data_IF_091756502762
#
_entry.id   IF_091756502762
#
_cell.length_a   1.000
_cell.length_b   1.000
_cell.length_c   1.000
_cell.angle_alpha   90.00
_cell.angle_beta   90.00
_cell.angle_gamma   90.00
#
_symmetry.space_group_name_H-M   'P 1'
#
loop_
_entity.id
_entity.type
_entity.pdbx_description
1 polymer ?
#
# COMPACT_ATOMS: atom_id res chain seq x y z
N UNK A 1 12.71 -18.28 8.59
CA UNK A 1 11.86 -17.01 7.96
C UNK A 1 12.61 -16.18 7.09
N UNK A 2 12.04 -15.99 5.94
CA UNK A 2 12.91 -15.00 4.86
C UNK A 2 11.90 -13.58 5.07
N UNK A 3 12.78 -12.98 5.08
CA UNK A 3 11.85 -11.11 4.94
C UNK A 3 12.93 -10.22 3.57
N UNK A 4 11.81 -9.91 2.60
CA UNK A 4 12.85 -8.60 1.86
C UNK A 4 11.65 -7.81 2.35
N UNK A 5 12.41 -6.64 2.53
CA UNK A 5 11.97 -4.96 2.71
C UNK A 5 12.45 -4.14 1.92
N UNK A 6 11.09 -3.10 1.08
CA UNK A 6 11.65 -1.99 0.21
C UNK A 6 11.35 -0.81 1.13
N UNK A 7 11.40 0.06 0.81
CA UNK A 7 11.34 1.63 1.70
C UNK A 7 11.95 2.55 0.29
N UNK A 8 10.82 3.83 0.48
CA UNK A 8 11.05 5.13 -0.49
C UNK A 8 11.27 6.42 0.00
N UNK A 9 11.18 7.23 0.08
CA UNK A 9 10.87 8.69 0.51
C UNK A 9 10.08 9.88 -0.19
N UNK A 10 9.39 10.20 -0.80
CA UNK A 10 9.23 11.98 -1.05
C UNK A 10 8.46 12.65 -0.56
N UNK A 11 9.24 13.94 -0.79
CA UNK A 11 8.56 15.44 -0.14
C UNK A 11 7.30 15.82 -0.80
N UNK A 12 6.34 16.03 -0.02
CA UNK A 12 4.92 16.74 -1.18
C UNK A 12 5.41 17.97 -0.32
N UNK A 13 4.46 18.69 -1.31
CA UNK A 13 4.21 20.38 -1.00
C UNK A 13 3.12 20.78 -0.37
N UNK A 14 1.97 19.15 -0.16
CA UNK A 14 0.81 19.49 0.58
C UNK A 14 1.17 19.01 1.93
N UNK A 15 -0.05 19.45 2.73
CA UNK A 15 0.39 19.11 4.69
C UNK A 15 -0.15 17.48 4.61
N UNK A 16 0.07 17.37 5.81
CA UNK A 16 0.48 16.10 6.20
C UNK A 16 -1.09 15.10 6.38
N UNK A 17 -2.00 16.29 6.83
CA UNK A 17 -3.62 15.94 6.68
C UNK A 17 -4.17 15.24 5.57
N UNK A 18 -3.62 16.13 4.92
CA UNK A 18 -4.46 16.03 3.19
C UNK A 18 -3.40 14.66 2.48
N UNK A 19 -1.96 14.35 2.22
CA UNK A 19 -1.39 13.25 1.92
C UNK A 19 -2.12 11.95 2.43
N UNK A 20 -1.71 11.70 3.92
CA UNK A 20 -2.67 11.32 4.93
C UNK A 20 -4.10 10.53 4.21
N UNK A 21 -5.05 11.62 4.74
CA UNK A 21 -6.35 11.53 3.80
C UNK A 21 -6.23 10.65 2.66
N UNK A 22 -5.73 10.75 1.50
CA UNK A 22 -5.17 10.33 0.75
C UNK A 22 -5.16 8.90 0.42
N UNK A 23 -3.69 8.85 0.86
CA UNK A 23 -3.31 7.62 0.98
C UNK A 23 -4.27 6.36 1.50
N UNK A 24 -4.37 7.11 2.84
CA UNK A 24 -5.20 5.87 4.13
C UNK A 24 -6.65 5.66 3.33
N UNK A 25 -7.32 6.38 2.37
CA UNK A 25 -8.53 5.87 1.40
C UNK A 25 -8.50 4.78 0.46
N UNK A 26 -8.35 3.35 0.80
CA UNK A 26 -7.94 2.66 -0.38
C UNK A 26 -8.34 2.59 -1.25
N UNK A 27 -9.81 3.17 -1.74
CA UNK A 27 -10.42 3.54 -2.78
C UNK A 27 -9.94 4.36 -3.97
N UNK A 28 -8.56 5.73 -3.33
CA UNK A 28 -7.65 6.23 -4.14
C UNK A 28 -6.64 5.10 -5.04
N UNK A 29 -6.50 3.43 -4.31
CA UNK A 29 -5.27 2.97 -4.69
C UNK A 29 -5.51 2.65 -6.43
N UNK A 30 -6.53 2.89 -7.00
CA UNK A 30 -7.40 2.94 -8.51
C UNK A 30 -7.13 3.86 -9.23
N UNK A 31 -6.80 5.20 -8.92
CA UNK A 31 -6.17 5.80 -9.30
C UNK A 31 -4.43 6.25 -9.29
N UNK A 32 -3.55 5.43 -8.92
CA UNK A 32 -2.28 5.72 -8.62
C UNK A 32 -1.46 4.64 -9.14
N UNK A 33 -2.48 2.96 -9.55
CA UNK A 33 -2.15 2.11 -10.29
C UNK A 33 -2.92 2.06 -10.79
N UNK A 34 -3.10 2.71 -12.53
CA UNK A 34 -3.99 2.18 -13.26
C UNK A 34 -3.59 1.15 -13.93
N UNK A 35 -4.86 0.07 -14.10
CA UNK A 35 -4.79 -1.20 -14.17
C UNK A 35 -5.02 -2.26 -13.65
N UNK A 36 -5.02 -1.57 -12.12
CA UNK A 36 -4.70 -2.55 -10.98
C UNK A 36 -6.41 -2.90 -10.50
N UNK A 37 -6.57 -3.97 -9.61
CA UNK A 37 -7.72 -4.87 -9.60
C UNK A 37 -8.66 -3.55 -8.46
N UNK A 38 -9.91 -4.18 -8.58
CA UNK A 38 -11.07 -3.24 -7.47
C UNK A 38 -10.70 -3.52 -6.25
N UNK A 39 -10.88 -2.41 -5.77
CA UNK A 39 -10.99 -2.16 -4.10
C UNK A 39 -12.54 -2.14 -3.62
N UNK A 40 -13.06 -3.28 -3.25
CA UNK A 40 -13.80 -3.02 -2.57
C UNK A 40 -13.89 -3.60 -0.49
N UNK A 41 -15.30 -3.57 0.05
CA UNK A 41 -14.94 -3.92 1.41
C UNK A 41 -14.43 -2.36 2.71
N UNK A 42 -14.53 -1.25 1.61
CA UNK A 42 -14.30 0.00 2.22
C UNK A 42 -15.76 0.56 2.52
N UNK A 43 -16.50 0.21 3.59
CA UNK A 43 -18.00 0.88 4.13
C UNK A 43 -17.71 2.04 4.48
N UNK A 44 -16.84 2.45 5.02
CA UNK A 44 -16.65 3.96 6.36
C UNK A 44 -15.21 4.61 5.81
N UNK A 45 -15.33 5.67 6.50
CA UNK A 45 -13.99 6.26 6.24
C UNK A 45 -14.13 7.20 7.69
N UNK A 46 -13.10 7.97 8.19
CA UNK A 46 -11.58 7.34 8.47
C UNK A 46 -11.41 5.70 8.43
N UNK A 47 -10.70 4.77 8.57
CA UNK A 47 -10.67 3.39 9.03
C UNK A 47 -10.52 3.56 10.01
N UNK A 48 -10.92 2.59 10.96
CA UNK A 48 -10.61 2.09 12.40
C UNK A 48 -9.54 1.38 12.09
N UNK A 49 -8.43 0.87 12.94
CA UNK A 49 -7.57 -0.32 13.28
C UNK A 49 -8.83 -1.61 13.82
N UNK A 50 -8.66 -2.77 12.61
CA UNK A 50 -9.12 -4.11 12.84
C UNK A 50 -9.92 -3.57 11.36
N UNK A 51 -10.46 -3.08 10.81
CA UNK A 51 -11.07 -2.99 9.66
C UNK A 51 -10.55 -3.45 8.12
N UNK A 52 -11.22 -3.92 7.71
CA UNK A 52 -10.74 -4.61 6.28
C UNK A 52 -10.89 -4.52 5.06
N UNK A 53 -10.45 -4.69 3.99
CA UNK A 53 -10.65 -4.40 2.81
C UNK A 53 -10.06 -5.58 1.82
N UNK A 54 -10.40 -5.50 0.26
CA UNK A 54 -10.40 -6.40 -0.27
C UNK A 54 -9.61 -5.90 -1.79
N UNK A 55 -8.20 -6.06 -2.07
CA UNK A 55 -8.02 -5.65 -3.60
C UNK A 55 -7.83 -6.98 -4.96
N UNK A 56 -8.56 -6.51 -5.52
CA UNK A 56 -9.03 -7.27 -6.75
C UNK A 56 -10.38 -7.87 -7.05
N UNK A 57 -10.72 -8.50 -7.88
CA UNK A 57 -11.83 -9.37 -8.21
C UNK A 57 -12.19 -10.50 -7.93
N UNK A 58 -13.09 -11.01 -7.33
CA UNK A 58 -13.27 -12.88 -6.33
C UNK A 58 -12.63 -13.82 -7.39
N UNK A 59 -12.11 -14.55 -6.68
CA UNK A 59 -11.21 -14.43 -5.79
C UNK A 59 -10.27 -13.44 -5.66
N UNK A 60 -10.34 -12.61 -4.22
CA UNK A 60 -9.59 -11.13 -4.38
C UNK A 60 -8.14 -10.96 -4.14
N UNK A 61 -7.21 -10.96 -4.59
CA UNK A 61 -5.72 -10.72 -4.91
C UNK A 61 -5.10 -10.77 -3.33
N UNK A 62 -5.58 -9.78 -2.96
CA UNK A 62 -4.97 -9.46 -1.29
C UNK A 62 -6.33 -8.89 -0.36
N UNK A 63 -6.42 -9.68 1.01
CA UNK A 63 -7.17 -9.15 1.92
C UNK A 63 -6.34 -8.78 2.96
N UNK A 64 -7.01 -7.36 3.02
CA UNK A 64 -6.09 -6.35 3.68
C UNK A 64 -6.39 -5.55 5.20
N UNK A 65 -6.06 -5.90 5.99
CA UNK A 65 -6.37 -5.63 7.73
C UNK A 65 -5.28 -4.41 8.22
N UNK A 66 -6.42 -3.24 8.57
CA UNK A 66 -5.45 -2.00 9.21
C UNK A 66 -4.88 -2.31 10.44
N UNK A 67 -3.84 -2.26 10.84
CA UNK A 67 -3.04 -2.39 12.10
C UNK A 67 -2.40 -1.51 13.04
N UNK A 68 -2.23 -0.32 12.01
CA UNK A 68 -2.53 1.09 12.83
C UNK A 68 -2.72 2.33 12.32
N UNK A 69 -3.65 3.48 12.82
CA UNK A 69 -4.19 4.70 12.70
C UNK A 69 -3.46 5.57 13.15
N UNK A 70 -2.93 6.70 13.16
CA UNK A 70 -2.25 7.67 13.46
C UNK A 70 -2.41 8.74 12.43
N UNK A 71 -3.59 9.98 12.57
CA UNK A 71 -4.01 10.71 11.45
C UNK A 71 -2.53 11.71 11.28
N UNK A 72 -2.32 12.19 10.37
CA UNK A 72 -0.90 12.69 9.81
C UNK A 72 0.22 12.02 10.34
N UNK A 73 0.76 10.73 10.12
CA UNK A 73 1.86 10.45 11.14
C UNK A 73 1.79 8.98 10.66
N UNK A 74 0.99 7.66 10.91
CA UNK A 74 1.26 6.75 10.56
C UNK A 74 0.00 5.92 10.23
N UNK A 75 0.41 5.27 9.21
CA UNK A 75 -0.96 4.21 8.81
C UNK A 75 -0.23 3.09 8.18
N UNK A 76 -0.61 1.84 8.79
CA UNK A 76 0.05 0.52 8.79
C UNK A 76 -1.13 -0.14 8.46
N UNK A 77 -0.91 -1.14 7.36
CA UNK A 77 -1.67 -2.33 7.03
C UNK A 77 -1.18 -3.77 6.53
N UNK A 78 -1.80 -4.77 6.68
CA UNK A 78 -1.15 -6.18 6.26
C UNK A 78 -1.99 -6.94 5.72
N UNK A 79 -2.05 -7.73 5.04
CA UNK A 79 -2.41 -9.11 4.28
C UNK A 79 -1.36 -10.18 4.95
N UNK A 80 -1.78 -11.05 4.97
CA UNK A 80 -2.17 -12.68 5.30
C UNK A 80 -2.50 -13.44 4.89
N UNK A 81 -1.51 -14.71 4.36
CA UNK A 81 -2.09 -16.06 3.56
C UNK A 81 -2.11 -15.90 2.10
N UNK A 82 -2.31 -16.66 1.43
CA UNK A 82 -2.38 -16.56 -0.15
C UNK A 82 -1.98 -14.88 -0.97
N UNK A 83 -0.74 -14.51 -0.87
CA UNK A 83 -0.77 -13.34 -1.45
C UNK A 83 -0.55 -13.45 -2.79
N UNK A 84 -1.07 -12.23 -3.48
CA UNK A 84 -0.70 -12.43 -5.39
C UNK A 84 -1.05 -13.28 -5.91
N UNK A 85 -2.70 -14.14 -5.68
CA UNK A 85 -3.09 -15.06 -6.22
C UNK A 85 -3.70 -14.70 -7.91
N UNK A 86 -3.27 -15.59 -8.69
CA UNK A 86 -3.98 -15.05 -10.51
C UNK A 86 -5.33 -16.17 -9.84
N UNK A 87 -6.71 -15.48 -10.14
CA UNK A 87 -8.09 -15.98 -9.59
C UNK A 87 -7.99 -16.87 -11.29
N UNK A 88 -7.12 -17.07 -12.57
CA UNK A 88 -7.79 -17.63 -13.39
C UNK A 88 -6.32 -18.77 -13.28
N UNK A 89 -5.69 -18.99 -12.55
CA UNK A 89 -4.55 -19.60 -12.19
C UNK A 89 -4.77 -20.50 -10.84
N UNK A 90 -5.15 -21.75 -10.93
CA UNK A 90 -5.56 -23.08 -9.76
C UNK A 90 -4.28 -23.11 -9.27
N UNK A 91 -3.97 -22.61 -7.54
CA UNK A 91 -2.66 -22.69 -7.08
C UNK A 91 -1.80 -21.65 -6.67
N UNK A 92 -1.99 -20.19 -7.60
CA UNK A 92 -1.54 -19.05 -7.50
C UNK A 92 -1.05 -18.41 -6.36
N UNK A 93 -0.42 -17.56 -6.69
CA UNK A 93 0.28 -17.04 -5.55
C UNK A 93 0.94 -17.65 -3.97
N UNK A 94 1.43 -17.26 -3.54
CA UNK A 94 2.20 -18.10 -2.27
C UNK A 94 2.03 -17.27 -0.55
N UNK A 95 2.41 -18.09 -0.21
CA UNK A 95 2.17 -18.18 1.76
C UNK A 95 3.11 -16.88 2.06
N UNK A 96 2.49 -16.23 2.70
CA UNK A 96 3.32 -14.58 3.60
C UNK A 96 2.08 -13.97 4.15
N UNK A 97 3.00 -13.05 4.66
CA UNK A 97 2.56 -11.59 5.48
C UNK A 97 3.09 -10.64 4.41
N UNK A 98 2.00 -9.97 4.19
CA UNK A 98 3.02 -8.17 3.52
C UNK A 98 2.24 -7.30 4.39
N UNK A 99 3.54 -6.12 4.92
CA UNK A 99 3.07 -5.22 5.84
C UNK A 99 3.70 -4.23 4.93
N UNK A 100 2.49 -3.28 5.02
CA UNK A 100 2.48 -1.42 4.02
C UNK A 100 2.52 -0.72 5.30
N UNK A 101 3.62 0.08 5.53
CA UNK A 101 3.68 1.36 6.49
C UNK A 101 4.23 2.88 5.77
N UNK A 102 3.02 3.59 6.03
CA UNK A 102 3.60 4.67 5.34
C UNK A 102 3.55 6.00 7.10
N UNK A 103 4.26 6.20 6.76
CA UNK A 103 5.11 7.19 8.14
C UNK A 103 4.76 8.86 7.61
N UNK A 104 5.08 10.16 8.30
CA UNK A 104 4.60 11.20 7.46
C UNK A 104 5.22 11.91 8.89
N UNK A 105 6.28 12.80 8.55
CA UNK A 105 6.93 14.08 8.78
C UNK A 105 7.29 15.39 8.25
N UNK A 106 7.69 16.27 9.08
CA UNK A 106 7.32 17.63 8.66
C UNK A 106 8.96 17.93 8.94
N UNK A 107 9.11 17.88 7.91
CA UNK A 107 11.40 18.48 8.09
C UNK A 107 11.23 19.70 7.88
N UNK A 108 10.40 20.77 7.56
CA UNK A 108 10.37 21.83 7.26
C UNK A 108 8.84 22.85 6.93
N UNK A 109 9.02 23.76 7.44
CA UNK A 109 7.65 24.23 6.99
C UNK A 109 7.10 24.09 5.56
N UNK A 110 5.81 23.91 5.60
CA UNK A 110 5.03 23.57 4.17
C UNK A 110 5.56 22.06 3.52
N UNK A 111 6.46 21.29 3.89
CA UNK A 111 7.26 20.55 3.31
C UNK A 111 6.48 19.31 4.35
N UNK A 112 5.93 18.23 3.44
CA UNK A 112 5.54 16.92 4.21
C UNK A 112 6.64 15.70 3.68
N UNK A 113 7.42 15.12 4.37
CA UNK A 113 8.27 14.24 4.00
C UNK A 113 7.12 12.52 4.25
N UNK A 114 6.60 11.98 2.79
CA UNK A 114 6.23 10.40 3.04
C UNK A 114 7.13 10.01 2.94
N UNK A 115 7.38 8.73 4.23
CA UNK A 115 8.19 7.61 4.06
C UNK A 115 7.10 6.50 3.71
N UNK A 116 7.27 5.47 2.46
CA UNK A 116 6.55 4.30 2.10
C UNK A 116 7.24 3.01 2.44
N UNK A 117 7.00 2.05 3.26
CA UNK A 117 7.71 0.46 3.69
C UNK A 117 7.34 -0.01 2.88
N UNK A 118 7.51 -1.34 2.17
CA UNK A 118 6.90 -2.75 2.43
C UNK A 118 7.39 -3.92 2.46
N UNK A 119 7.19 -4.61 3.41
CA UNK A 119 7.79 -5.47 3.97
C UNK A 119 7.03 -7.22 3.85
N UNK A 120 8.18 -8.23 3.30
CA UNK A 120 7.50 -9.21 2.69
C UNK A 120 8.01 -10.37 3.75
N UNK A 121 7.10 -11.24 4.62
CA UNK A 121 7.73 -12.16 5.41
C UNK A 121 6.96 -13.68 4.70
N UNK A 122 8.27 -14.27 4.37
CA UNK A 122 7.75 -15.93 4.11
C UNK A 122 7.98 -16.97 4.77
N UNK A 123 7.89 -18.42 4.47
CA UNK A 123 8.22 -19.93 5.09
C UNK A 123 9.89 -19.51 4.74
N UNK A 124 10.43 -20.68 5.74
CA UNK A 124 11.83 -21.03 5.67
C UNK A 124 11.87 -22.22 3.99
N UNK A 125 13.02 -21.49 3.36
CA UNK A 125 13.34 -21.96 2.15
C UNK A 125 11.70 -22.27 0.90
N UNK A 126 11.19 -20.84 1.22
CA UNK A 126 10.09 -19.99 0.05
C UNK A 126 10.69 -19.85 -1.18
N UNK A 127 10.71 -20.19 -2.54
CA UNK A 127 10.88 -19.89 -3.60
C UNK A 127 9.65 -18.56 -4.28
N UNK A 128 10.15 -17.17 -4.24
CA UNK A 128 9.34 -16.53 -4.57
C UNK A 128 9.52 -16.01 -6.32
N UNK A 129 7.90 -16.12 -6.82
CA UNK A 129 7.61 -15.91 -8.04
C UNK A 129 8.47 -14.26 -8.55
N UNK A 130 9.33 -14.80 -10.06
CA UNK A 130 9.60 -13.51 -10.19
C UNK A 130 8.98 -12.50 -10.53
N UNK A 131 7.69 -12.48 -10.64
CA UNK A 131 6.96 -11.15 -10.73
C UNK A 131 6.73 -10.27 -8.93
N UNK A 132 6.72 -11.21 -7.93
CA UNK A 132 6.84 -10.77 -6.79
C UNK A 132 7.97 -9.95 -6.75
N UNK A 133 8.92 -10.71 -6.85
CA UNK A 133 10.40 -9.74 -6.48
C UNK A 133 10.80 -8.44 -7.02
N UNK A 134 9.73 -8.74 -7.91
CA UNK A 134 10.00 -7.27 -9.21
C UNK A 134 9.28 -6.29 -8.37
N UNK A 135 7.62 -6.40 -7.68
CA UNK A 135 7.34 -5.57 -6.65
C UNK A 135 8.18 -4.90 -6.07
N UNK A 136 9.48 -5.19 -5.30
CA UNK A 136 10.45 -4.61 -4.24
C UNK A 136 11.14 -4.18 -5.11
N UNK A 137 11.51 -3.37 -6.28
CA UNK A 137 12.08 -2.59 -7.11
C UNK A 137 11.49 -1.63 -6.44
N UNK A 138 12.63 -0.34 -5.80
CA UNK A 138 12.43 0.92 -5.12
C UNK A 138 11.18 1.71 -6.36
N UNK A 139 11.80 1.66 -7.48
CA UNK A 139 11.13 2.35 -8.46
C UNK A 139 9.38 2.34 -8.74
N UNK A 140 9.02 1.37 -8.16
CA UNK A 140 7.53 0.90 -7.88
C UNK A 140 7.07 2.02 -7.01
N UNK A 141 7.74 1.94 -5.75
CA UNK A 141 7.10 3.19 -4.55
C UNK A 141 7.54 4.84 -5.13
N UNK A 142 8.61 4.51 -5.72
CA UNK A 142 8.72 6.26 -6.39
C UNK A 142 7.40 6.41 -7.35
N UNK A 143 7.10 5.76 -8.31
CA UNK A 143 5.90 5.54 -9.68
C UNK A 143 4.82 5.72 -8.66
N UNK A 144 4.18 5.24 -7.69
CA UNK A 144 3.54 5.22 -6.78
C UNK A 144 3.28 6.93 -6.37
N UNK A 145 4.54 7.41 -4.98
CA UNK A 145 4.84 8.58 -4.98
C UNK A 145 4.30 9.64 -5.90
N UNK A 146 4.94 9.34 -7.20
CA UNK A 146 4.37 10.36 -8.34
C UNK A 146 3.21 10.32 -8.65
N UNK A 147 2.43 9.52 -8.87
CA UNK A 147 0.87 9.24 -9.25
C UNK A 147 0.03 9.92 -7.89
N UNK A 148 0.29 9.87 -6.96
CA UNK A 148 -0.45 10.02 -5.60
C UNK A 148 0.17 11.90 -5.71
N UNK A 149 1.28 12.02 -5.85
CA UNK A 149 1.28 13.83 -6.14
C UNK A 149 0.45 14.44 -7.46
N UNK A 150 0.72 13.73 -8.32
CA UNK A 150 -0.17 13.65 -8.99
C UNK A 150 -1.57 14.26 -9.02
N UNK A 151 -2.22 13.29 -8.49
CA UNK A 151 -4.34 13.17 -7.80
C UNK A 151 -3.68 14.36 -7.09
N UNK A 152 -2.80 14.40 -6.29
CA UNK A 152 -2.86 15.83 -5.10
C UNK A 152 -3.20 17.09 -5.62
N UNK A 153 -2.33 16.98 -6.86
CA UNK A 153 -2.32 18.33 -8.00
C UNK A 153 -3.10 19.02 -8.29
N UNK A 154 -4.19 18.19 -8.93
CA UNK A 154 -5.52 17.92 -9.57
C UNK A 154 -6.43 18.33 -8.65
N UNK A 155 -6.81 18.04 -7.35
CA UNK A 155 -7.54 18.11 -6.58
C UNK A 155 -7.78 19.34 -5.59
N UNK A 156 -6.64 20.62 -6.59
CA UNK A 156 -6.58 21.71 -6.15
C UNK A 156 -6.98 22.73 -6.95
N UNK A 157 -7.58 22.12 -8.02
CA UNK A 157 -7.87 23.25 -9.21
C UNK A 157 -9.26 23.34 -8.94
#
# INVERSE_FOLDING_TARGET
>A
MGTITVSSETAFGQPADQVYAFVSDPRNWTKVYPGEADIAGVDRLPLQVGDTWLEGSAPAVFTWRLITAVPDQKFVFQSVGLLGHDPDIENSGFQGLMTIAYTFTSPGEGVTLFHRQMSLEVPKRAVLPEGMIAVFEPRHIDSYHDAVAQELSRSHV
#
